data_IF_398547754822
#
_entry.id   IF_398547754822
#
_cell.length_a   1.000
_cell.length_b   1.000
_cell.length_c   1.000
_cell.angle_alpha   90.00
_cell.angle_beta   90.00
_cell.angle_gamma   90.00
#
_symmetry.space_group_name_H-M   'P 1'
#
loop_
_entity.id
_entity.type
_entity.pdbx_description
1 polymer ?
#
# COMPACT_ATOMS: atom_id res chain seq x y z
N UNK A 1 -32.92 4.87 4.26
CA UNK A 1 -32.62 5.46 2.72
C UNK A 1 -30.90 5.38 2.61
N UNK A 2 -30.86 4.53 1.52
CA UNK A 2 -29.33 3.75 0.78
C UNK A 2 -28.26 3.93 1.69
N UNK A 3 -28.41 2.61 1.62
CA UNK A 3 -26.54 1.74 1.96
C UNK A 3 -26.09 1.85 0.97
N UNK A 4 -24.75 2.21 0.72
CA UNK A 4 -23.81 2.40 -0.40
C UNK A 4 -22.99 1.46 0.09
N UNK A 5 -23.31 0.25 0.25
CA UNK A 5 -22.66 -0.83 -0.72
C UNK A 5 -21.98 -1.52 -1.61
N UNK A 6 -21.29 -0.07 -2.09
CA UNK A 6 -20.14 -0.59 -3.27
C UNK A 6 -19.21 -1.28 -2.68
N UNK A 7 -19.04 -2.56 -3.16
CA UNK A 7 -18.22 -3.67 -3.23
C UNK A 7 -16.85 -3.10 -3.21
N UNK A 8 -16.56 -2.74 -2.35
CA UNK A 8 -14.85 -2.66 -1.96
C UNK A 8 -14.52 -4.32 -2.46
N UNK A 9 -13.81 -4.68 -3.50
CA UNK A 9 -13.10 -5.70 -3.81
C UNK A 9 -12.20 -5.76 -2.93
N UNK A 10 -11.24 -7.05 -2.65
CA UNK A 10 -11.34 -7.06 -1.18
C UNK A 10 -9.60 -5.85 -1.15
N UNK A 11 -9.74 -5.77 0.36
CA UNK A 11 -8.91 -4.51 0.75
C UNK A 11 -7.10 -5.23 0.68
N UNK A 12 -6.45 -4.04 0.19
CA UNK A 12 -5.24 -4.22 0.11
C UNK A 12 -4.64 -4.29 1.75
N UNK A 13 -4.05 -4.99 2.33
CA UNK A 13 -2.75 -5.06 3.18
C UNK A 13 -1.41 -4.96 3.44
N UNK A 14 -1.22 -3.96 3.67
CA UNK A 14 0.51 -3.59 3.85
C UNK A 14 1.23 -4.44 4.76
N UNK A 15 1.80 -5.08 4.32
CA UNK A 15 2.69 -6.09 5.30
C UNK A 15 4.08 -5.83 5.38
N UNK A 16 4.83 -5.97 6.74
CA UNK A 16 6.16 -5.51 6.93
C UNK A 16 6.60 -6.38 7.76
N UNK A 17 8.03 -6.55 7.43
CA UNK A 17 8.93 -7.61 8.73
C UNK A 17 9.14 -6.36 10.01
N UNK A 18 8.13 -6.38 11.01
CA UNK A 18 8.58 -5.57 12.32
C UNK A 18 9.24 -6.24 13.26
N UNK A 19 10.70 -5.59 13.84
CA UNK A 19 11.09 -6.94 15.30
C UNK A 19 10.15 -7.07 16.02
N UNK A 20 9.95 -7.43 16.64
CA UNK A 20 8.97 -8.03 18.20
C UNK A 20 8.91 -6.45 18.77
N UNK A 21 8.10 -6.41 19.41
CA UNK A 21 7.63 -5.17 20.22
C UNK A 21 6.87 -6.21 21.48
N UNK A 22 6.98 -6.77 22.27
CA UNK A 22 5.96 -7.85 23.37
C UNK A 22 4.94 -6.32 23.82
N UNK A 23 3.81 -6.52 23.57
CA UNK A 23 2.36 -6.57 24.53
C UNK A 23 1.08 -5.29 24.09
N UNK A 24 0.96 -5.00 22.90
CA UNK A 24 -0.50 -4.35 22.33
C UNK A 24 -1.27 -5.29 21.26
N UNK A 25 -2.05 -6.11 21.89
CA UNK A 25 -3.11 -6.47 21.21
C UNK A 25 -4.15 -5.45 20.09
N UNK A 26 -4.81 -5.02 19.02
CA UNK A 26 -5.16 -4.25 18.89
C UNK A 26 -5.10 -3.38 17.26
N UNK A 27 -4.08 -4.01 16.72
CA UNK A 27 -3.69 -3.31 15.50
C UNK A 27 -3.98 -4.94 14.30
N UNK A 28 -4.48 -4.89 13.04
CA UNK A 28 -3.94 -6.17 12.02
C UNK A 28 -3.06 -5.75 11.30
N UNK A 29 -1.90 -5.28 11.79
CA UNK A 29 -0.16 -5.18 11.71
C UNK A 29 0.07 -6.29 11.42
N UNK A 30 0.46 -7.08 10.68
CA UNK A 30 0.63 -8.73 10.48
C UNK A 30 2.21 -9.14 10.01
N UNK A 31 2.39 -8.80 11.29
CA UNK A 31 4.01 -9.43 11.74
C UNK A 31 4.69 -10.91 11.31
N UNK A 32 5.70 -11.11 10.52
CA UNK A 32 5.96 -11.92 10.47
C UNK A 32 6.03 -13.00 10.79
N UNK A 33 5.47 -14.02 11.03
CA UNK A 33 5.37 -15.64 12.05
C UNK A 33 6.95 -15.73 11.86
N UNK A 34 7.84 -16.10 12.65
CA UNK A 34 8.80 -16.65 12.49
C UNK A 34 8.83 -18.46 12.07
N UNK A 35 9.68 -18.53 11.38
CA UNK A 35 10.12 -19.80 10.33
C UNK A 35 10.00 -21.25 11.21
N UNK A 36 9.64 -21.49 12.45
CA UNK A 36 10.41 -22.30 13.47
C UNK A 36 9.28 -23.74 13.44
N UNK A 37 8.39 -23.99 12.21
CA UNK A 37 7.23 -24.94 11.99
C UNK A 37 6.63 -25.00 11.11
N UNK A 38 7.09 -25.55 9.88
CA UNK A 38 6.34 -25.20 9.09
C UNK A 38 6.57 -26.33 7.92
N UNK A 39 5.73 -27.66 7.26
CA UNK A 39 5.64 -28.08 6.26
C UNK A 39 5.48 -27.11 4.59
N UNK A 40 6.68 -28.20 4.02
CA UNK A 40 6.25 -27.74 2.26
C UNK A 40 4.79 -27.50 2.18
N UNK A 41 4.18 -26.05 1.02
CA UNK A 41 3.24 -25.60 0.79
C UNK A 41 1.85 -25.43 1.47
N UNK A 42 2.15 -25.43 2.50
CA UNK A 42 0.90 -24.78 3.37
C UNK A 42 0.90 -23.17 3.43
N UNK A 43 0.14 -22.17 2.94
CA UNK A 43 -0.13 -20.67 2.87
C UNK A 43 -0.06 -20.03 4.78
N UNK A 44 1.01 -19.23 5.10
CA UNK A 44 1.02 -18.84 6.22
C UNK A 44 0.03 -18.63 6.47
N UNK A 45 -0.40 -19.20 7.93
CA UNK A 45 -1.81 -19.39 8.76
C UNK A 45 -2.42 -17.67 8.99
N UNK A 46 -1.64 -17.05 9.27
CA UNK A 46 -2.25 -15.56 9.58
C UNK A 46 -2.48 -15.26 8.72
N UNK A 47 -2.39 -15.05 6.96
CA UNK A 47 -2.18 -14.67 5.63
C UNK A 47 -3.64 -14.76 5.30
N UNK A 48 -3.93 -15.79 4.97
CA UNK A 48 -4.85 -17.02 5.00
C UNK A 48 -6.54 -16.08 6.03
N UNK A 49 -6.32 -15.97 6.80
CA UNK A 49 -7.44 -15.84 7.65
C UNK A 49 -7.75 -13.79 7.75
N UNK A 50 -6.98 -12.97 7.28
CA UNK A 50 -7.12 -11.82 6.39
C UNK A 50 -7.76 -11.23 5.36
N UNK A 51 -8.33 -12.43 4.80
CA UNK A 51 -9.15 -12.59 3.67
C UNK A 51 -8.34 -11.25 2.46
N UNK A 52 -7.39 -11.40 2.51
CA UNK A 52 -6.76 -9.72 2.18
C UNK A 52 -6.84 -10.14 0.31
N UNK A 53 -7.32 -9.29 -0.61
CA UNK A 53 -7.18 -9.79 -1.99
C UNK A 53 -5.73 -9.60 -2.50
N UNK A 54 -4.72 -9.05 -1.90
CA UNK A 54 -3.81 -8.95 -2.28
C UNK A 54 -2.85 -8.00 -1.25
N UNK A 55 -1.18 -8.14 -1.33
CA UNK A 55 -0.54 -7.99 -0.52
C UNK A 55 0.67 -6.48 -0.97
N UNK A 56 0.83 -5.27 -0.22
CA UNK A 56 1.72 -4.25 -0.72
C UNK A 56 2.79 -4.76 0.52
N UNK A 57 3.95 -5.00 -0.25
CA UNK A 57 5.18 -5.29 0.54
C UNK A 57 6.25 -4.43 0.75
N UNK A 58 6.38 -3.85 1.88
CA UNK A 58 7.08 -2.65 2.23
C UNK A 58 8.06 -2.90 3.68
N UNK A 59 8.98 -2.33 4.02
CA UNK A 59 10.16 -2.16 4.63
C UNK A 59 9.42 -0.67 5.43
N UNK A 60 10.40 -0.06 6.56
CA UNK A 60 10.27 1.34 7.01
C UNK A 60 8.84 1.50 7.28
N UNK A 61 7.76 0.79 7.63
CA UNK A 61 6.41 1.87 8.03
C UNK A 61 6.58 2.68 8.57
N UNK A 62 7.83 3.17 9.54
CA UNK A 62 7.33 4.29 10.45
C UNK A 62 7.87 5.44 9.83
N UNK A 63 8.79 5.17 8.35
CA UNK A 63 8.30 6.45 7.48
C UNK A 63 7.60 6.42 6.66
N UNK A 64 6.35 5.88 6.63
CA UNK A 64 5.54 5.16 5.92
C UNK A 64 5.59 4.67 4.48
N UNK A 65 6.68 3.52 4.59
CA UNK A 65 6.94 2.43 4.00
C UNK A 65 8.19 2.49 2.76
N UNK A 66 9.36 1.92 2.75
CA UNK A 66 10.69 1.83 1.91
C UNK A 66 10.85 0.57 1.21
N UNK A 67 11.58 0.59 0.20
CA UNK A 67 11.51 -0.67 -0.53
C UNK A 67 12.45 -1.82 0.85
N UNK A 68 11.52 -3.04 0.68
CA UNK A 68 11.85 -3.76 1.46
C UNK A 68 13.19 -4.68 0.98
N UNK A 69 13.75 -5.72 1.50
CA UNK A 69 15.16 -6.43 1.03
C UNK A 69 14.42 -6.96 -0.09
N UNK A 70 14.69 -6.95 -1.34
CA UNK A 70 13.84 -7.78 -2.52
C UNK A 70 14.11 -8.87 -2.59
N UNK A 71 15.55 -9.43 -2.62
CA UNK A 71 15.70 -10.73 -3.14
C UNK A 71 15.83 -11.95 -1.81
N UNK A 72 15.53 -11.40 -0.28
CA UNK A 72 15.60 -11.60 0.67
C UNK A 72 13.62 -12.09 0.99
N UNK A 73 13.13 -10.87 0.91
CA UNK A 73 11.63 -11.29 1.74
C UNK A 73 11.08 -11.53 0.79
N UNK A 74 10.99 -10.91 -0.21
CA UNK A 74 9.93 -11.48 -1.06
C UNK A 74 9.86 -12.81 -1.77
N UNK A 75 11.42 -13.23 -1.73
CA UNK A 75 11.19 -14.64 -2.36
C UNK A 75 10.69 -15.61 -1.14
N UNK A 76 10.47 -15.67 0.01
CA UNK A 76 10.06 -16.17 1.03
C UNK A 76 8.85 -15.85 1.36
N UNK A 77 8.11 -14.44 0.87
CA UNK A 77 6.51 -14.45 0.93
C UNK A 77 6.30 -15.07 -0.43
N UNK A 78 6.10 -14.99 -1.10
CA UNK A 78 6.19 -15.63 -2.14
C UNK A 78 5.71 -17.35 -2.43
N UNK A 79 6.91 -17.80 -1.52
CA UNK A 79 6.58 -19.24 -1.40
C UNK A 79 5.23 -18.89 -0.03
N UNK A 80 5.14 -18.47 0.78
CA UNK A 80 4.20 -18.20 1.65
C UNK A 80 3.19 -17.67 1.14
N UNK A 81 2.45 -17.13 0.07
CA UNK A 81 1.00 -16.45 -0.31
C UNK A 81 0.70 -16.93 -1.60
N UNK A 82 -0.37 -17.02 -1.85
CA UNK A 82 -1.28 -17.23 -2.85
C UNK A 82 -1.56 -15.98 -3.74
N UNK A 83 -1.46 -14.89 -2.65
CA UNK A 83 -2.46 -13.69 -3.45
C UNK A 83 -1.38 -13.03 -4.09
N UNK A 84 -1.67 -11.80 -4.99
CA UNK A 84 -0.64 -11.24 -5.88
C UNK A 84 0.36 -9.87 -4.59
N UNK A 85 1.43 -9.89 -4.49
CA UNK A 85 2.05 -9.23 -3.81
C UNK A 85 2.29 -7.92 -5.07
N UNK A 86 2.38 -6.91 -4.37
CA UNK A 86 3.05 -5.59 -4.89
C UNK A 86 4.43 -5.40 -3.85
N UNK A 87 5.08 -4.81 -4.52
CA UNK A 87 6.77 -4.27 -3.91
C UNK A 87 6.74 -2.98 -4.18
N UNK A 88 6.93 -2.03 -2.88
CA UNK A 88 7.07 -1.07 -2.51
C UNK A 88 8.52 -0.84 -3.25
N UNK A 89 8.73 0.93 -3.83
CA UNK A 89 10.36 1.09 -4.51
C UNK A 89 9.89 2.31 -4.24
N UNK A 90 10.71 2.60 -3.01
CA UNK A 90 10.53 3.43 -2.36
C UNK A 90 12.48 4.17 -1.14
N UNK A 91 13.41 4.38 -1.87
CA UNK A 91 14.42 4.14 -1.44
C UNK A 91 14.73 4.72 -0.13
N UNK A 92 14.23 5.99 0.14
CA UNK A 92 14.14 6.30 1.70
C UNK A 92 13.05 7.11 1.93
N UNK A 93 12.53 7.51 3.38
CA UNK A 93 11.56 8.23 3.99
C UNK A 93 11.27 9.54 3.24
N UNK A 94 10.80 10.25 4.35
CA UNK A 94 10.52 12.08 3.88
C UNK A 94 9.61 12.25 2.42
N UNK A 95 10.18 12.77 1.43
CA UNK A 95 9.48 14.11 0.39
C UNK A 95 9.31 12.39 -0.70
N UNK A 96 9.25 13.28 -1.90
CA UNK A 96 9.10 12.08 -2.96
C UNK A 96 10.04 13.16 -4.45
N UNK A 97 10.93 13.83 -3.98
CA UNK A 97 12.05 14.72 -4.91
C UNK A 97 13.30 13.84 -4.57
N UNK A 98 12.82 13.01 -6.05
CA UNK A 98 14.63 11.93 -5.96
C UNK A 98 15.66 12.71 -6.97
N UNK A 99 17.28 12.49 -5.99
CA UNK A 99 18.35 12.78 -6.98
C UNK A 99 18.32 11.33 -7.80
N UNK A 100 19.22 11.50 -9.07
CA UNK A 100 19.64 10.85 -10.10
C UNK A 100 19.85 9.33 -9.71
N UNK A 101 20.88 9.48 -8.48
CA UNK A 101 21.47 8.44 -7.88
C UNK A 101 20.08 7.63 -7.35
N UNK A 102 18.90 8.23 -6.76
CA UNK A 102 17.84 7.67 -6.06
C UNK A 102 17.31 6.83 -6.81
N UNK A 103 16.96 7.94 -8.35
CA UNK A 103 16.43 7.18 -9.06
C UNK A 103 17.08 6.27 -9.99
N UNK A 104 18.32 6.02 -9.70
CA UNK A 104 19.12 4.46 -10.34
C UNK A 104 18.94 3.13 -9.31
N UNK A 105 18.77 3.86 -8.14
CA UNK A 105 18.67 2.69 -7.26
C UNK A 105 17.02 2.63 -6.95
N UNK A 106 16.15 2.99 -7.76
CA UNK A 106 14.70 2.93 -7.67
C UNK A 106 14.76 2.41 -8.48
N UNK A 107 15.30 2.24 -9.97
CA UNK A 107 15.45 1.62 -11.27
C UNK A 107 15.97 0.08 -10.92
N UNK A 108 17.18 0.22 -10.59
CA UNK A 108 17.57 -1.77 -10.21
C UNK A 108 16.69 -2.30 -9.17
N UNK A 109 16.54 -1.63 -8.17
CA UNK A 109 15.11 -2.43 -7.13
C UNK A 109 13.83 -2.81 -7.70
N UNK A 110 13.53 -2.16 -8.83
CA UNK A 110 12.35 -2.37 -9.52
C UNK A 110 12.37 -3.92 -10.46
N UNK A 111 14.01 -3.72 -11.15
CA UNK A 111 14.03 -4.77 -11.93
C UNK A 111 14.36 -6.00 -11.31
N UNK A 112 15.10 -5.67 -10.19
CA UNK A 112 15.14 -6.82 -9.13
C UNK A 112 13.31 -7.63 -8.21
N UNK A 113 12.88 -6.25 -8.19
CA UNK A 113 11.71 -7.32 -7.60
C UNK A 113 11.06 -7.72 -9.03
N UNK A 114 11.04 -7.49 -9.82
CA UNK A 114 10.30 -8.35 -10.99
C UNK A 114 11.04 -9.42 -11.31
N UNK A 115 12.69 -9.72 -11.25
CA UNK A 115 13.40 -10.74 -11.17
C UNK A 115 13.03 -12.10 -10.14
N UNK A 116 12.13 -11.54 -8.81
CA UNK A 116 12.03 -12.11 -7.79
C UNK A 116 10.68 -12.51 -7.73
N UNK A 117 10.21 -12.07 -8.81
CA UNK A 117 8.47 -12.30 -9.19
C UNK A 117 7.80 -11.66 -8.36
N UNK A 118 7.58 -10.50 -8.18
CA UNK A 118 6.69 -9.60 -8.07
C UNK A 118 5.36 -9.62 -8.69
N UNK A 119 4.17 -9.57 -8.53
CA UNK A 119 3.42 -9.31 -9.44
C UNK A 119 2.76 -7.83 -9.86
N UNK A 120 3.26 -6.76 -8.92
CA UNK A 120 3.16 -5.51 -9.03
C UNK A 120 3.86 -4.48 -8.57
N UNK A 121 3.91 -3.22 -9.03
CA UNK A 121 5.27 -2.42 -8.04
C UNK A 121 4.43 -1.13 -7.94
N UNK A 122 5.09 -0.52 -6.71
CA UNK A 122 4.38 1.05 -5.85
C UNK A 122 5.32 1.62 -5.93
N UNK A 123 5.21 2.70 -6.46
CA UNK A 123 6.04 4.14 -6.33
C UNK A 123 5.11 5.69 -6.66
N UNK A 124 5.86 6.72 -6.37
CA UNK A 124 5.80 7.51 -6.95
C UNK A 124 6.59 8.87 -6.54
N UNK A 125 6.83 10.09 -7.80
CA UNK A 125 7.77 10.98 -7.46
C UNK A 125 6.58 12.03 -8.32
N UNK A 126 7.51 13.12 -7.24
CA UNK A 126 6.80 14.84 -7.64
C UNK A 126 7.99 15.56 -7.97
N UNK A 127 7.20 16.78 -8.43
CA UNK A 127 8.30 17.65 -8.55
C UNK A 127 7.95 18.73 -7.56
N UNK A 128 9.27 19.49 -7.24
CA UNK A 128 9.34 20.57 -6.15
C UNK A 128 7.91 21.68 -5.93
N UNK A 129 7.71 21.71 -7.33
CA UNK A 129 6.35 21.98 -7.14
C UNK A 129 4.67 21.22 -6.97
N UNK A 130 5.14 20.45 -6.52
CA UNK A 130 4.16 19.26 -6.16
C UNK A 130 2.91 19.00 -7.40
N UNK A 131 3.77 18.91 -7.83
CA UNK A 131 3.11 18.30 -8.94
C UNK A 131 3.52 16.85 -9.69
N UNK A 132 3.32 15.88 -10.45
CA UNK A 132 3.78 14.53 -10.87
C UNK A 132 4.82 15.07 -11.66
N UNK A 133 5.87 14.22 -11.26
CA UNK A 133 6.98 13.70 -12.24
C UNK A 133 7.04 13.13 -13.05
N UNK A 134 6.74 13.55 -14.17
CA UNK A 134 5.96 12.91 -15.46
C UNK A 134 7.18 12.30 -15.96
N UNK A 135 8.22 12.54 -16.19
CA UNK A 135 9.68 12.17 -17.07
C UNK A 135 10.57 11.46 -16.42
N UNK A 136 10.63 11.20 -14.86
CA UNK A 136 11.03 10.21 -14.18
C UNK A 136 9.78 8.82 -14.08
N UNK A 137 7.87 9.51 -13.90
CA UNK A 137 7.31 8.01 -13.80
C UNK A 137 7.65 7.22 -15.33
N UNK A 138 7.68 7.92 -16.06
CA UNK A 138 7.74 7.27 -17.45
C UNK A 138 8.94 6.70 -17.15
N UNK A 139 10.04 7.18 -17.14
CA UNK A 139 11.24 6.20 -17.00
C UNK A 139 11.16 4.88 -16.18
N UNK A 140 10.55 4.91 -14.51
CA UNK A 140 10.24 3.88 -13.51
C UNK A 140 9.65 2.71 -14.54
N UNK A 141 8.09 3.43 -15.14
CA UNK A 141 6.93 2.33 -15.82
C UNK A 141 7.72 1.84 -16.83
N UNK A 142 8.58 2.80 -17.80
CA UNK A 142 9.09 1.87 -18.88
C UNK A 142 10.03 0.62 -18.07
N UNK A 143 10.54 0.29 -16.61
CA UNK A 143 11.57 -0.24 -16.45
C UNK A 143 10.22 -1.50 -15.72
N UNK A 144 9.14 -1.25 -14.97
CA UNK A 144 8.03 -1.94 -14.78
C UNK A 144 7.51 -3.09 -15.33
N UNK A 145 7.07 -2.38 -16.57
CA UNK A 145 6.37 -3.33 -17.49
C UNK A 145 6.87 -4.50 -17.64
N UNK A 146 5.99 -5.78 -18.05
CA UNK A 146 4.60 -5.56 -17.68
C UNK A 146 4.00 -5.20 -16.63
N UNK A 147 4.04 -4.74 -15.66
CA UNK A 147 3.78 -5.20 -14.12
C UNK A 147 2.64 -4.08 -14.20
N UNK A 148 1.75 -4.07 -13.52
CA UNK A 148 0.95 -3.14 -13.12
C UNK A 148 1.42 -2.80 -12.13
N UNK A 149 1.41 -1.59 -12.07
CA UNK A 149 1.92 -0.33 -10.83
C UNK A 149 0.94 0.51 -10.62
N UNK A 150 1.07 1.00 -8.87
CA UNK A 150 0.32 1.87 -8.29
C UNK A 150 0.95 2.85 -7.95
N UNK A 151 0.63 4.34 -8.23
CA UNK A 151 0.94 5.17 -7.81
C UNK A 151 0.64 5.53 -5.87
N UNK A 152 1.60 6.41 -5.56
CA UNK A 152 1.40 5.61 -3.71
C UNK A 152 0.69 6.87 -3.17
N UNK A 153 1.01 7.28 -1.80
CA UNK A 153 0.68 8.12 -1.21
C UNK A 153 1.31 9.83 -1.23
N UNK A 154 2.60 9.84 -2.22
CA UNK A 154 2.88 11.08 -2.93
C UNK A 154 1.64 11.96 -3.34
N UNK A 155 0.77 10.87 -3.87
CA UNK A 155 -0.35 11.83 -4.31
C UNK A 155 -1.53 13.06 -3.29
N UNK A 156 -1.19 12.42 -2.03
CA UNK A 156 -1.71 12.66 -0.80
C UNK A 156 -1.00 14.72 -0.52
N UNK A 157 0.19 14.71 -1.35
CA UNK A 157 1.06 15.92 -1.38
C UNK A 157 1.05 16.98 -2.37
N UNK A 158 0.00 16.16 -3.40
CA UNK A 158 0.12 17.23 -5.03
C UNK A 158 -0.55 18.81 -4.10
N UNK A 159 -0.24 19.40 -5.48
CA UNK A 159 -1.12 20.78 -5.56
C UNK A 159 -2.38 20.95 -5.98
N UNK A 160 -2.70 20.01 -7.47
CA UNK A 160 -3.66 20.09 -7.78
C UNK A 160 -4.66 18.72 -7.99
N UNK A 161 -4.81 17.78 -7.06
CA UNK A 161 -5.59 16.22 -7.10
C UNK A 161 -6.13 16.10 -7.93
N UNK A 162 -7.14 17.14 -9.37
CA UNK A 162 -7.87 16.60 -9.96
C UNK A 162 -7.01 16.12 -11.19
N UNK A 163 -5.99 17.23 -11.26
CA UNK A 163 -4.75 17.13 -12.64
C UNK A 163 -3.83 16.36 -12.37
N UNK A 164 -3.50 16.13 -11.02
CA UNK A 164 -2.44 14.64 -10.67
C UNK A 164 -3.42 13.60 -11.51
N UNK A 165 -4.34 13.22 -11.08
CA UNK A 165 -5.43 12.05 -11.30
C UNK A 165 -5.43 11.98 -12.93
N UNK A 166 -5.36 13.05 -13.30
CA UNK A 166 -5.21 12.86 -15.08
C UNK A 166 -3.81 12.62 -15.64
N UNK A 167 -3.07 12.99 -15.21
CA UNK A 167 -1.53 12.93 -15.33
C UNK A 167 -1.69 11.33 -15.65
N UNK A 168 -1.38 10.70 -14.14
CA UNK A 168 -1.35 9.54 -13.85
C UNK A 168 -2.41 8.78 -14.36
N UNK A 169 -3.31 9.09 -15.01
CA UNK A 169 -4.33 8.30 -15.89
C UNK A 169 -3.55 8.37 -17.27
N UNK A 170 -3.03 9.32 -17.83
CA UNK A 170 -2.37 9.18 -19.13
C UNK A 170 -1.01 8.80 -18.82
N UNK A 171 -0.39 8.71 -18.11
CA UNK A 171 0.94 7.57 -17.94
C UNK A 171 0.63 6.51 -17.79
N UNK A 172 -0.20 5.86 -17.43
CA UNK A 172 -0.80 4.14 -17.58
C UNK A 172 -0.69 3.75 -16.03
N UNK A 173 -0.97 4.57 -15.20
CA UNK A 173 -0.88 3.58 -14.04
C UNK A 173 -2.15 3.51 -13.88
N UNK A 174 -2.42 1.98 -13.23
CA UNK A 174 -3.74 0.87 -13.10
C UNK A 174 -4.16 1.74 -11.61
N UNK A 175 -4.15 2.34 -10.75
CA UNK A 175 -4.54 2.80 -9.35
C UNK A 175 -3.40 3.65 -8.75
N UNK A 176 -4.57 4.16 -7.80
CA UNK A 176 -3.68 5.21 -7.12
C UNK A 176 -4.10 5.51 -5.51
N UNK A 177 -3.43 5.55 -4.62
CA UNK A 177 -3.21 4.89 -3.18
C UNK A 177 -3.17 6.93 -2.86
N UNK A 178 -4.14 6.68 -1.51
CA UNK A 178 -4.96 8.00 -1.26
C UNK A 178 -5.68 7.99 -0.06
N UNK A 179 -5.27 9.33 0.65
CA UNK A 179 -6.16 9.25 1.77
C UNK A 179 -7.23 10.38 1.86
N UNK A 180 -7.21 10.84 0.32
CA UNK A 180 -8.03 12.10 0.25
C UNK A 180 -7.36 13.43 0.81
N UNK A 181 -6.38 13.33 0.33
CA UNK A 181 -4.97 14.74 0.56
C UNK A 181 -5.08 15.44 2.14
N UNK A 182 -5.85 14.34 2.89
CA UNK A 182 -6.21 14.88 4.39
C UNK A 182 -5.12 13.83 5.29
N UNK A 183 -5.37 13.91 6.82
CA UNK A 183 -5.10 13.21 7.39
C UNK A 183 -5.21 11.77 7.77
N UNK A 184 -6.16 11.63 7.26
CA UNK A 184 -7.20 9.70 7.15
C UNK A 184 -8.08 10.19 5.73
N UNK A 185 -8.40 8.74 5.80
CA UNK A 185 -9.32 8.43 4.28
C UNK A 185 -10.90 8.86 4.75
N UNK A 186 -10.76 8.94 6.07
CA UNK A 186 -12.37 9.28 6.38
C UNK A 186 -12.73 10.70 6.22
N UNK A 187 -12.14 11.35 6.71
CA UNK A 187 -12.01 13.15 6.47
C UNK A 187 -11.35 13.35 4.76
N UNK A 188 -10.62 12.40 4.40
CA UNK A 188 -10.61 12.83 2.82
C UNK A 188 -11.78 12.58 2.20
N UNK A 189 -12.63 11.61 2.61
CA UNK A 189 -13.64 11.07 2.02
C UNK A 189 -14.40 12.05 1.00
N UNK A 190 -14.91 12.80 0.99
CA UNK A 190 -15.66 13.89 0.50
C UNK A 190 -14.46 14.45 -1.17
N UNK A 191 -13.19 14.35 -0.93
CA UNK A 191 -12.43 14.63 -2.15
C UNK A 191 -12.28 13.09 -2.92
N UNK A 192 -11.94 11.67 -2.24
CA UNK A 192 -11.88 10.24 -2.74
C UNK A 192 -12.89 9.98 -3.62
N UNK A 193 -14.53 10.55 -2.89
CA UNK A 193 -15.60 10.31 -3.75
C UNK A 193 -15.84 10.99 -5.12
N UNK A 194 -14.97 12.54 -5.06
CA UNK A 194 -14.91 13.31 -6.48
C UNK A 194 -14.18 12.80 -7.63
N UNK A 195 -12.89 12.08 -6.60
CA UNK A 195 -11.89 11.28 -8.07
C UNK A 195 -12.23 10.38 -8.63
N UNK A 196 -13.25 9.29 -7.52
CA UNK A 196 -13.64 8.65 -7.85
C UNK A 196 -14.61 8.71 -9.10
N UNK A 197 -15.45 9.25 -9.06
CA UNK A 197 -16.26 10.17 -9.81
C UNK A 197 -16.10 10.27 -11.51
N UNK A 198 -14.51 10.86 -11.15
CA UNK A 198 -13.94 10.96 -12.08
C UNK A 198 -13.56 10.00 -13.25
N UNK A 199 -13.35 8.88 -12.59
CA UNK A 199 -12.54 7.58 -13.36
C UNK A 199 -13.28 6.86 -13.76
N UNK A 200 -14.70 7.43 -14.40
CA UNK A 200 -15.58 6.82 -14.90
C UNK A 200 -15.50 5.79 -16.09
N UNK A 201 -14.37 6.45 -16.56
CA UNK A 201 -13.65 5.57 -17.61
C UNK A 201 -13.23 4.09 -17.25
N UNK A 202 -12.91 3.02 -18.39
CA UNK A 202 -13.01 1.51 -17.83
C UNK A 202 -11.38 1.19 -17.33
N UNK A 203 -10.70 1.88 -17.49
CA UNK A 203 -9.13 1.75 -17.53
C UNK A 203 -8.32 1.50 -16.07
N UNK A 204 -8.41 2.45 -15.31
CA UNK A 204 -8.06 3.06 -14.30
C UNK A 204 -9.10 2.94 -12.71
N UNK A 205 -8.31 2.31 -11.75
CA UNK A 205 -9.43 2.12 -10.61
C UNK A 205 -8.36 2.89 -9.71
N UNK A 206 -9.29 3.76 -9.27
CA UNK A 206 -8.89 4.56 -8.30
C UNK A 206 -9.33 4.01 -6.73
N UNK A 207 -7.84 3.18 -6.03
CA UNK A 207 -7.78 2.49 -5.46
C UNK A 207 -8.07 3.02 -3.81
N UNK A 208 -9.11 3.71 -3.35
CA UNK A 208 -8.86 3.88 -1.76
C UNK A 208 -8.67 3.39 -1.00
N UNK A 209 -7.05 3.59 -0.40
CA UNK A 209 -6.57 2.94 0.54
C UNK A 209 -6.93 3.80 1.98
N UNK A 210 -7.87 3.06 2.68
CA UNK A 210 -7.90 3.93 4.22
C UNK A 210 -6.25 3.02 4.73
N UNK A 211 -5.50 3.79 4.75
CA UNK A 211 -4.32 3.29 5.95
C UNK A 211 -5.26 4.61 7.29
N UNK A 212 -5.51 3.58 8.30
CA UNK A 212 -5.20 3.95 9.38
C UNK A 212 -3.96 4.37 9.95
N UNK A 213 -3.88 6.11 9.49
CA UNK A 213 -3.06 6.38 11.14
C UNK A 213 -3.59 6.04 12.42
N UNK A 214 -2.74 5.73 13.09
CA UNK A 214 -2.69 5.25 14.23
C UNK A 214 -3.84 6.37 15.32
N UNK A 215 -5.03 6.06 14.82
CA UNK A 215 -5.76 6.76 15.92
C UNK A 215 -6.57 5.69 16.35
N UNK A 216 -5.76 5.98 18.24
CA UNK A 216 -6.47 4.85 19.12
C UNK A 216 -8.24 4.95 19.25
N UNK A 217 -8.24 3.56 18.82
CA UNK A 217 -9.92 2.92 18.95
C UNK A 217 -9.82 3.30 20.58
N UNK A 218 -11.01 4.26 21.50
CA UNK A 218 -11.53 4.05 22.38
C UNK A 218 -11.83 2.37 22.90
N UNK A 219 -11.49 2.16 23.65
CA UNK A 219 -11.94 0.38 24.31
C UNK A 219 -12.94 0.74 24.19
N UNK A 220 -13.89 -0.29 23.74
CA UNK A 220 -15.57 -0.74 24.21
C UNK A 220 -14.94 -1.73 25.33
N UNK A 221 -15.60 -0.54 26.70
CA UNK A 221 -15.48 -1.28 27.69
C UNK A 221 -17.04 -2.17 27.61
N UNK A 222 -16.83 -3.51 27.38
CA UNK A 222 -17.97 -4.05 27.39
C UNK A 222 -18.19 -4.54 28.59
N UNK A 223 -18.76 -3.27 29.70
CA UNK A 223 -19.63 -3.57 30.70
C UNK A 223 -20.27 -5.27 30.59
N UNK A 224 -20.18 -5.90 31.04
CA UNK A 224 -21.05 -7.26 31.79
C UNK A 224 -21.00 -7.48 33.23
N UNK A 225 -22.90 -7.21 33.47
CA UNK A 225 -23.29 -7.36 35.11
C UNK A 225 -22.23 -8.73 35.34
N UNK A 226 -21.95 -8.42 36.58
CA UNK A 226 -21.46 -10.06 37.70
C UNK A 226 -23.02 -10.16 37.96
N UNK A 227 -23.69 -11.89 37.77
CA UNK A 227 -24.49 -12.58 38.58
C UNK A 227 -23.72 -13.02 39.60
N UNK A 228 -24.58 -12.08 40.87
CA UNK A 228 -23.95 -12.89 42.09
C UNK A 228 -24.79 -14.13 42.42
N UNK A 229 -24.22 -14.76 42.81
CA UNK A 229 -24.62 -16.54 43.12
C UNK A 229 -24.60 -16.72 44.78
N UNK A 230 -25.57 -16.59 45.09
CA UNK A 230 -26.11 -17.07 46.68
C UNK A 230 -27.01 -17.82 46.96
#
# INVERSE_FOLDING_TARGET
MLAIQQRCRPCTVSVCNAAAVPGRAGLAHMQWPGVSSRREGEPCAAWSKAGAGRIELCAGLIEGGTTPSVAGLLQVVKQCVRVPVFVMIRPRGGDFLYSDREVDVMKADARLAKLHGADGLVFGALTEDGRIDTELCMALLAVCRPLPVTFHRAFDMVHDPMVALETLISLGFERVLTSGCDSSALEGLPLIKRLAEQVSTPHIHPLVCCSPRAEMLPTAQSSQPMSEET
#
